data_IF_806991596273
#
_entry.id   IF_806991596273
#
_cell.length_a   1.000
_cell.length_b   1.000
_cell.length_c   1.000
_cell.angle_alpha   90.00
_cell.angle_beta   90.00
_cell.angle_gamma   90.00
#
_symmetry.space_group_name_H-M   'P 1'
#
loop_
_entity.id
_entity.type
_entity.pdbx_description
1 polymer ?
#
# COMPACT_ATOMS: atom_id res chain seq x y z
N UNK A 1 -40.20 39.94 16.83
CA UNK A 1 -39.45 38.96 16.99
C UNK A 1 -39.39 38.17 15.26
N UNK A 2 -38.14 38.11 14.83
CA UNK A 2 -38.12 37.67 13.55
C UNK A 2 -37.51 36.51 13.18
N UNK A 3 -38.68 35.42 12.96
CA UNK A 3 -38.26 34.32 13.51
C UNK A 3 -37.86 33.34 11.97
N UNK A 4 -37.94 34.13 10.81
CA UNK A 4 -37.85 33.75 9.54
C UNK A 4 -36.34 34.09 9.42
N UNK A 5 -35.67 34.86 10.16
CA UNK A 5 -33.94 35.27 9.63
C UNK A 5 -33.36 34.22 10.40
N UNK A 6 -34.04 33.75 11.66
CA UNK A 6 -32.94 32.45 12.34
C UNK A 6 -32.90 31.15 11.65
N UNK A 7 -34.06 31.28 11.05
CA UNK A 7 -34.54 29.76 10.21
C UNK A 7 -33.88 29.73 8.83
N UNK A 8 -33.58 30.80 8.13
CA UNK A 8 -32.82 30.91 7.45
C UNK A 8 -31.23 31.05 7.46
N UNK A 9 -30.71 31.71 8.51
CA UNK A 9 -29.58 31.23 8.77
C UNK A 9 -29.15 29.76 8.97
N UNK A 10 -30.20 29.35 10.17
CA UNK A 10 -29.45 27.82 10.27
C UNK A 10 -29.81 26.96 8.99
N UNK A 11 -30.46 26.88 7.72
CA UNK A 11 -30.66 26.55 7.09
C UNK A 11 -29.63 26.18 6.33
N UNK A 12 -29.42 27.52 5.76
CA UNK A 12 -28.00 28.26 5.19
C UNK A 12 -26.69 27.42 5.68
N UNK A 13 -26.31 27.84 7.00
CA UNK A 13 -25.67 26.60 7.73
C UNK A 13 -25.57 24.95 7.50
N UNK A 14 -26.90 24.71 7.71
CA UNK A 14 -26.66 23.24 7.24
C UNK A 14 -25.89 23.16 5.81
N UNK A 15 -27.04 23.89 5.15
CA UNK A 15 -26.36 23.58 3.40
C UNK A 15 -24.63 23.87 3.35
N UNK A 16 -24.09 24.92 3.72
CA UNK A 16 -22.83 24.99 3.63
C UNK A 16 -22.11 23.48 4.63
N UNK A 17 -22.48 23.51 5.67
CA UNK A 17 -21.61 21.76 6.14
C UNK A 17 -22.03 20.81 5.18
N UNK A 18 -22.68 20.87 4.07
CA UNK A 18 -23.79 19.42 3.41
C UNK A 18 -22.32 19.73 2.15
N UNK A 19 -22.50 20.99 1.88
CA UNK A 19 -21.53 21.21 0.36
C UNK A 19 -19.86 20.65 0.96
N UNK A 20 -19.38 20.71 2.13
CA UNK A 20 -18.00 21.09 2.50
C UNK A 20 -17.91 19.33 3.21
N UNK A 21 -18.91 18.70 3.37
CA UNK A 21 -18.81 17.15 3.89
C UNK A 21 -18.11 16.38 1.93
N UNK A 22 -18.98 17.35 0.99
CA UNK A 22 -18.71 16.78 -0.90
C UNK A 22 -17.06 16.75 -1.56
N UNK A 23 -17.16 17.86 -0.67
CA UNK A 23 -15.26 17.91 -1.00
C UNK A 23 -14.08 17.31 -0.86
N UNK A 24 -14.54 15.90 0.08
CA UNK A 24 -13.46 15.25 0.62
C UNK A 24 -13.75 13.85 -0.10
N UNK A 25 -13.94 13.56 -1.27
CA UNK A 25 -14.56 12.43 -1.92
C UNK A 25 -13.19 12.21 -2.67
N UNK A 26 -11.96 12.35 -2.40
CA UNK A 26 -10.79 12.04 -3.16
C UNK A 26 -11.20 10.44 -3.00
N UNK A 27 -11.82 9.94 -4.36
CA UNK A 27 -12.11 8.12 -4.49
C UNK A 27 -10.80 7.23 -3.92
N UNK A 28 -10.84 7.26 -3.01
CA UNK A 28 -9.85 6.20 -2.02
C UNK A 28 -9.79 4.53 -3.18
N UNK A 29 -8.93 5.01 -4.23
CA UNK A 29 -8.82 3.80 -5.54
C UNK A 29 -8.57 2.68 -4.55
N UNK A 30 -10.03 1.84 -5.26
CA UNK A 30 -10.52 0.66 -4.18
C UNK A 30 -9.20 -0.83 -4.63
N UNK A 31 -8.50 -0.39 -4.24
CA UNK A 31 -7.28 -1.10 -3.87
C UNK A 31 -8.00 -2.84 -4.17
N UNK A 32 -7.24 -3.27 -5.26
CA UNK A 32 -7.29 -4.90 -5.41
C UNK A 32 -6.23 -5.86 -4.94
N UNK A 33 -6.79 -7.34 -4.67
CA UNK A 33 -5.48 -8.08 -4.51
C UNK A 33 -4.52 -8.37 -5.76
N UNK A 34 -3.33 -8.17 -6.08
CA UNK A 34 -2.96 -8.54 -7.34
C UNK A 34 -2.51 -10.15 -7.54
N UNK A 35 -2.83 -10.25 -8.86
CA UNK A 35 -2.74 -11.34 -8.85
C UNK A 35 -1.21 -11.52 -9.55
N UNK A 36 -0.80 -13.07 -9.64
CA UNK A 36 0.54 -13.55 -9.95
C UNK A 36 1.01 -12.56 -11.36
N UNK A 37 -0.07 -12.80 -12.44
CA UNK A 37 0.48 -12.53 -14.07
C UNK A 37 0.41 -10.56 -13.66
N UNK A 38 -0.42 -10.19 -12.92
CA UNK A 38 0.00 -9.11 -12.94
C UNK A 38 1.06 -8.17 -12.35
N UNK A 39 1.39 -9.34 -11.48
CA UNK A 39 3.20 -8.76 -10.88
C UNK A 39 4.01 -8.86 -11.63
N UNK A 40 3.75 -9.93 -12.27
CA UNK A 40 5.04 -10.24 -13.25
C UNK A 40 5.51 -8.78 -14.53
N UNK A 41 4.16 -8.83 -15.03
CA UNK A 41 3.76 -7.60 -16.08
C UNK A 41 4.28 -6.31 -14.95
N UNK A 42 3.53 -5.79 -14.38
CA UNK A 42 4.63 -4.75 -13.95
C UNK A 42 5.59 -5.15 -13.29
N UNK A 43 6.32 -5.58 -12.64
CA UNK A 43 7.71 -6.31 -12.62
C UNK A 43 8.86 -5.81 -13.77
N UNK A 44 8.03 -6.85 -14.74
CA UNK A 44 8.90 -6.17 -16.24
C UNK A 44 8.79 -4.72 -16.77
N UNK A 45 7.77 -3.76 -16.55
CA UNK A 45 7.56 -3.04 -16.66
C UNK A 45 8.09 -1.79 -16.36
N UNK A 46 8.81 -1.73 -15.01
CA UNK A 46 9.44 -1.38 -13.93
C UNK A 46 10.81 -1.72 -13.96
N UNK A 47 10.95 -2.87 -14.44
CA UNK A 47 12.57 -3.18 -14.95
C UNK A 47 13.25 -2.04 -15.83
N UNK A 48 12.02 -1.74 -16.82
CA UNK A 48 12.66 -1.27 -18.10
C UNK A 48 12.89 0.11 -17.84
N UNK A 49 11.91 0.78 -16.57
CA UNK A 49 11.90 2.43 -16.70
C UNK A 49 12.85 2.60 -15.55
N UNK A 50 13.38 1.53 -14.75
CA UNK A 50 14.52 1.69 -13.66
C UNK A 50 15.83 1.43 -14.21
N UNK A 51 15.58 0.99 -15.50
CA UNK A 51 17.20 0.40 -15.73
C UNK A 51 17.83 -0.57 -14.90
N UNK A 52 17.11 -1.88 -14.40
CA UNK A 52 16.88 -2.96 -13.60
C UNK A 52 17.94 -2.65 -12.45
N UNK A 53 18.32 -1.41 -11.92
CA UNK A 53 18.39 -1.00 -10.58
C UNK A 53 17.26 -1.53 -9.64
N UNK A 54 18.38 -2.33 -8.66
CA UNK A 54 17.66 -3.32 -7.68
C UNK A 54 16.52 -2.27 -7.00
N UNK A 55 16.90 -1.39 -5.94
CA UNK A 55 15.93 -0.74 -5.41
C UNK A 55 15.12 -0.03 -6.00
N UNK A 56 15.10 0.81 -6.92
CA UNK A 56 14.50 1.30 -7.96
C UNK A 56 13.29 0.27 -8.39
N UNK A 57 13.49 -0.62 -8.81
CA UNK A 57 12.94 -1.78 -9.56
C UNK A 57 11.85 -2.07 -8.18
N UNK A 58 12.61 -2.43 -7.32
CA UNK A 58 11.20 -2.62 -6.03
C UNK A 58 10.75 -1.65 -5.88
N UNK A 59 11.22 -0.44 -5.40
CA UNK A 59 9.95 0.58 -5.17
C UNK A 59 8.84 1.11 -5.98
N UNK A 60 9.56 1.13 -8.01
CA UNK A 60 8.12 0.97 -8.68
C UNK A 60 6.93 -0.23 -8.39
N UNK A 61 7.48 -1.36 -8.54
CA UNK A 61 6.81 -2.20 -8.38
C UNK A 61 5.74 -2.34 -7.41
N UNK A 62 6.33 -1.76 -5.64
CA UNK A 62 5.36 -2.29 -4.90
C UNK A 62 4.98 -0.48 -4.73
N UNK A 63 4.99 0.10 -5.11
CA UNK A 63 3.91 1.72 -5.47
C UNK A 63 2.96 1.11 -6.54
N UNK A 64 3.27 0.21 -7.55
CA UNK A 64 2.29 -0.08 -9.15
C UNK A 64 0.97 -0.47 -8.26
N UNK A 65 1.50 -1.65 -7.05
CA UNK A 65 0.80 -2.40 -6.93
C UNK A 65 0.11 -1.94 -4.90
N UNK A 66 0.73 -0.63 -5.13
CA UNK A 66 -0.12 0.08 -4.04
C UNK A 66 0.16 -0.41 -2.42
N UNK A 67 1.24 -1.07 -2.72
CA UNK A 67 1.76 -1.89 -1.49
C UNK A 67 2.92 -1.30 -0.99
N UNK A 68 3.14 0.26 -1.27
CA UNK A 68 3.92 1.31 -0.53
C UNK A 68 3.49 2.92 -0.95
N UNK A 69 3.77 3.50 0.18
CA UNK A 69 3.19 5.11 0.17
C UNK A 69 5.08 5.73 0.46
N UNK A 70 4.94 7.06 -0.01
CA UNK A 70 6.52 7.62 0.79
C UNK A 70 6.17 8.23 1.96
N UNK A 71 5.26 8.13 2.26
CA UNK A 71 5.09 8.82 3.92
C UNK A 71 4.88 7.64 5.40
N UNK A 72 4.55 6.54 4.55
CA UNK A 72 4.46 5.50 5.64
C UNK A 72 5.29 4.26 4.98
N UNK A 73 5.48 4.05 3.88
CA UNK A 73 6.28 2.58 3.21
C UNK A 73 5.34 1.53 3.42
N UNK A 74 5.55 0.29 3.51
CA UNK A 74 4.75 -0.72 3.34
C UNK A 74 3.72 -0.80 3.99
N UNK A 75 2.37 -1.02 3.21
CA UNK A 75 0.90 -1.12 3.64
C UNK A 75 0.64 -2.73 3.88
N UNK A 76 1.07 -2.24 5.84
CA UNK A 76 1.18 -3.57 6.02
C UNK A 76 -0.59 -4.79 6.03
N UNK A 77 -1.74 -3.36 6.08
CA UNK A 77 -3.06 -4.56 6.24
C UNK A 77 -3.11 -5.07 4.55
N UNK A 78 -2.96 -4.57 3.63
CA UNK A 78 -2.40 -4.93 2.30
C UNK A 78 -1.71 -6.14 2.26
N UNK A 79 -0.26 -6.15 2.50
CA UNK A 79 0.13 -7.50 2.58
C UNK A 79 -0.36 -7.92 3.32
N UNK A 80 -0.66 -8.22 4.26
CA UNK A 80 -1.67 -9.42 5.23
C UNK A 80 -2.81 -9.97 4.37
N UNK A 81 -3.76 -9.05 3.43
CA UNK A 81 -4.81 -9.56 2.62
C UNK A 81 -4.22 -10.34 1.94
N UNK A 82 -3.23 -10.40 1.07
CA UNK A 82 -2.27 -11.21 0.12
C UNK A 82 -1.98 -12.59 0.62
N UNK A 83 -1.35 -12.32 1.58
CA UNK A 83 -1.47 -13.84 2.53
C UNK A 83 -2.19 -14.11 3.70
N UNK A 84 -3.50 -13.94 3.04
CA UNK A 84 -4.43 -14.38 4.43
C UNK A 84 -4.52 -15.76 4.58
N UNK A 85 -4.25 -16.31 4.12
CA UNK A 85 -4.10 -18.07 3.86
C UNK A 85 -3.39 -19.01 4.42
N UNK A 86 -2.39 -18.35 5.01
CA UNK A 86 -1.58 -18.64 6.38
C UNK A 86 -1.78 -18.05 7.67
N UNK A 87 -3.28 -17.69 8.03
CA UNK A 87 -3.65 -17.76 9.27
C UNK A 87 -2.88 -16.98 10.23
N UNK A 88 -1.71 -15.57 9.53
CA UNK A 88 -0.95 -14.81 10.66
C UNK A 88 -0.56 -13.51 10.34
N UNK A 89 -2.03 -12.95 9.97
CA UNK A 89 -1.79 -11.96 9.68
C UNK A 89 -1.49 -10.85 10.29
N UNK A 90 -1.76 -10.69 11.46
CA UNK A 90 -1.46 -9.52 12.82
C UNK A 90 -0.12 -9.75 12.81
N UNK A 91 0.68 -10.91 12.91
CA UNK A 91 2.12 -11.52 13.13
C UNK A 91 2.97 -10.79 11.88
N UNK A 92 2.68 -11.04 10.73
CA UNK A 92 3.03 -10.26 9.27
C UNK A 92 2.88 -8.84 9.09
N UNK A 93 1.62 -8.16 9.75
CA UNK A 93 1.52 -6.96 9.92
C UNK A 93 2.44 -6.30 10.79
N UNK A 94 2.71 -6.87 12.03
CA UNK A 94 2.85 -6.52 13.18
C UNK A 94 4.74 -6.19 12.30
N UNK A 95 5.08 -7.60 12.04
CA UNK A 95 6.97 -7.54 11.16
C UNK A 95 7.11 -6.22 10.09
N UNK A 96 6.19 -6.20 9.43
CA UNK A 96 5.55 -4.87 8.40
C UNK A 96 5.85 -3.48 8.85
N UNK A 97 5.66 -3.33 9.71
CA UNK A 97 5.35 -2.14 10.45
C UNK A 97 6.41 -1.75 11.20
N UNK A 98 7.02 -2.59 11.68
CA UNK A 98 8.63 -2.89 12.99
C UNK A 98 9.67 -2.37 11.41
N UNK A 99 10.10 -3.30 10.52
CA UNK A 99 10.95 -3.21 9.24
C UNK A 99 10.88 -1.68 8.61
N UNK A 100 9.39 -1.14 8.35
CA UNK A 100 9.19 0.34 7.83
C UNK A 100 9.67 1.09 8.91
N UNK A 101 9.36 1.09 10.20
CA UNK A 101 10.37 2.47 11.00
C UNK A 101 11.97 1.86 11.26
N UNK A 102 11.75 0.56 11.10
CA UNK A 102 13.68 0.42 11.40
C UNK A 102 14.37 0.95 10.39
N UNK A 103 14.11 0.65 8.69
CA UNK A 103 14.58 1.47 7.94
C UNK A 103 14.53 2.72 7.04
N UNK A 104 13.41 3.27 8.11
CA UNK A 104 12.94 4.64 7.75
C UNK A 104 14.44 5.39 6.97
N UNK A 105 14.40 6.11 6.05
CA UNK A 105 15.15 6.79 5.39
C UNK A 105 14.36 8.00 4.29
N UNK A 106 13.47 8.55 4.53
CA UNK A 106 13.00 9.49 4.04
C UNK A 106 13.45 10.49 2.76
N UNK A 107 15.15 10.62 2.66
CA UNK A 107 15.48 11.15 1.49
C UNK A 107 15.99 9.87 0.74
N UNK A 108 15.53 9.01 0.51
CA UNK A 108 16.44 7.57 0.19
C UNK A 108 15.20 7.14 -0.18
N UNK A 109 14.25 7.14 -0.67
CA UNK A 109 13.00 6.36 -0.72
C UNK A 109 13.17 4.68 -1.56
N UNK A 110 14.09 4.93 -2.37
CA UNK A 110 14.35 3.59 -2.89
C UNK A 110 15.10 2.77 -2.13
N UNK A 111 15.60 2.99 -1.10
CA UNK A 111 16.90 2.60 -0.69
C UNK A 111 16.43 2.20 0.73
N UNK A 112 15.30 2.47 1.09
CA UNK A 112 14.22 2.61 2.59
C UNK A 112 13.18 1.51 1.74
N UNK A 113 12.91 1.20 0.75
CA UNK A 113 11.86 -0.16 0.18
C UNK A 113 12.82 -1.09 0.04
N UNK A 114 13.93 -0.85 -0.40
CA UNK A 114 14.70 -2.12 -0.29
C UNK A 114 15.00 -2.82 1.11
N UNK A 115 15.18 -1.77 2.17
CA UNK A 115 16.02 -2.59 3.36
C UNK A 115 14.78 -2.94 4.21
N UNK A 116 13.84 -1.93 4.15
CA UNK A 116 12.25 -2.29 5.40
C UNK A 116 11.94 -4.02 4.31
N UNK A 117 12.31 -4.37 3.13
CA UNK A 117 10.96 -5.59 2.08
C UNK A 117 12.56 -6.69 2.71
N UNK A 118 13.41 -6.50 2.81
CA UNK A 118 14.81 -7.18 3.25
C UNK A 118 14.70 -7.60 4.43
N UNK A 119 14.34 -6.92 5.45
CA UNK A 119 14.00 -6.85 6.82
C UNK A 119 13.20 -7.69 7.17
N UNK A 120 11.66 -7.51 6.40
CA UNK A 120 10.54 -7.86 6.50
C UNK A 120 10.38 -9.78 6.13
N UNK A 121 11.17 -9.57 4.68
CA UNK A 121 11.60 -11.11 4.25
C UNK A 121 12.52 -12.00 4.59
N UNK A 122 13.08 -11.58 5.89
CA UNK A 122 14.60 -12.26 6.31
C UNK A 122 13.81 -13.72 7.16
N UNK A 123 12.36 -13.90 7.95
CA UNK A 123 11.72 -14.74 8.19
C UNK A 123 11.11 -15.59 7.53
N UNK A 124 9.75 -16.16 7.73
CA UNK A 124 8.96 -16.95 7.16
C UNK A 124 7.82 -16.18 6.02
N UNK A 125 7.80 -14.66 5.92
CA UNK A 125 7.30 -14.13 4.99
C UNK A 125 8.30 -14.14 4.04
N UNK A 126 9.15 -14.21 4.19
CA UNK A 126 10.34 -14.68 2.84
C UNK A 126 9.83 -15.44 2.06
N UNK A 127 9.39 -16.74 2.71
CA UNK A 127 9.21 -18.13 2.19
C UNK A 127 7.81 -18.05 1.33
N UNK A 128 7.02 -17.05 2.05
CA UNK A 128 5.40 -16.57 1.38
C UNK A 128 5.43 -15.91 0.02
N UNK A 129 6.65 -15.11 0.16
CA UNK A 129 6.63 -14.14 -1.72
C UNK A 129 7.48 -15.25 -2.02
N UNK A 130 8.19 -15.61 -1.70
CA UNK A 130 8.87 -17.10 -2.78
C UNK A 130 8.11 -18.06 -3.53
N UNK A 131 6.93 -18.64 -2.60
CA UNK A 131 5.54 -19.46 -3.14
C UNK A 131 4.94 -18.74 -3.77
N UNK A 132 4.77 -17.09 -3.90
CA UNK A 132 3.53 -16.23 -4.10
C UNK A 132 4.48 -16.42 -5.94
N UNK A 133 5.70 -16.26 -5.74
CA UNK A 133 6.25 -16.13 -7.01
C UNK A 133 6.70 -17.48 -8.12
N UNK A 134 6.15 -18.14 -7.40
CA UNK A 134 6.36 -19.98 -8.21
C UNK A 134 5.54 -19.74 -9.47
N UNK A 135 6.19 -19.95 -11.00
CA UNK A 135 4.87 -20.18 -11.58
C UNK A 135 4.47 -21.36 -11.19
N UNK A 136 3.04 -21.30 -11.64
CA UNK A 136 1.78 -22.12 -11.46
C UNK A 136 2.35 -23.68 -12.50
N UNK A 137 3.02 -24.65 -11.67
CA UNK A 137 3.26 -26.34 -12.16
C UNK A 137 4.80 -26.88 -11.35
N UNK A 138 5.24 -25.59 -11.00
CA UNK A 138 6.54 -26.40 -10.07
C UNK A 138 5.77 -27.04 -9.04
N UNK A 139 6.01 -28.23 -8.91
CA UNK A 139 5.84 -29.29 -7.52
C UNK A 139 6.87 -29.43 -7.05
N UNK A 140 7.06 -29.58 -6.00
CA UNK A 140 8.60 -30.36 -5.51
C UNK A 140 8.33 -31.63 -4.94
#
# INVERSE_FOLDING_TARGET
>A
MNYSKLDYIRWMSCILLLLLVAITTEAASLWQLPKQEQVYKDLGSCRQATQDKEAATLRCLVKSLGLWTDESGYQARRIAKIFAGHNQMEELMLVVNYCNRREERRNQPDEWALRAYRCATSGRFGHWVRDFMKPKGEVN
#
